data_IF_504856404495
#
_entry.id   IF_504856404495
#
_cell.length_a   1.000
_cell.length_b   1.000
_cell.length_c   1.000
_cell.angle_alpha   90.00
_cell.angle_beta   90.00
_cell.angle_gamma   90.00
#
_symmetry.space_group_name_H-M   'P 1'
#
loop_
_entity.id
_entity.type
_entity.pdbx_description
1 polymer ?
#
# COMPACT_ATOMS: atom_id res chain seq x y z
N UNK A 1 -8.50 9.64 -12.44
CA UNK A 1 -8.34 11.02 -11.56
C UNK A 1 -9.97 11.37 -12.22
N UNK A 2 -10.68 10.41 -11.61
CA UNK A 2 -12.57 10.89 -11.27
C UNK A 2 -12.60 11.71 -10.28
N UNK A 3 -13.55 12.75 -10.02
CA UNK A 3 -13.98 13.45 -9.05
C UNK A 3 -14.91 12.98 -8.15
N UNK A 4 -15.47 12.80 -6.83
CA UNK A 4 -16.64 12.21 -6.90
C UNK A 4 -17.85 12.09 -7.33
N UNK A 5 -18.15 13.32 -8.32
CA UNK A 5 -19.99 13.57 -8.85
C UNK A 5 -19.35 12.06 -9.66
N UNK A 6 -18.36 12.70 -10.92
CA UNK A 6 -17.95 11.37 -11.98
C UNK A 6 -17.73 10.17 -11.52
N UNK A 7 -17.38 9.69 -10.35
CA UNK A 7 -17.32 8.71 -10.02
C UNK A 7 -18.75 7.50 -9.40
N UNK A 8 -19.54 8.90 -8.92
CA UNK A 8 -21.18 8.83 -8.41
C UNK A 8 -22.17 8.48 -9.90
N UNK A 9 -21.62 9.16 -10.90
CA UNK A 9 -22.17 9.26 -12.41
C UNK A 9 -21.79 8.19 -12.84
N UNK A 10 -21.01 7.63 -12.92
CA UNK A 10 -19.94 6.37 -13.81
C UNK A 10 -20.35 5.27 -12.78
N UNK A 11 -20.57 5.02 -11.56
CA UNK A 11 -21.22 3.91 -10.64
C UNK A 11 -22.73 4.00 -11.44
N UNK A 12 -23.30 4.48 -11.17
CA UNK A 12 -25.35 4.76 -11.92
C UNK A 12 -25.22 4.74 -13.21
N UNK A 13 -24.36 4.93 -14.25
CA UNK A 13 -24.61 4.65 -15.23
C UNK A 13 -24.21 2.89 -15.58
N UNK A 14 -22.90 2.38 -14.70
CA UNK A 14 -22.44 0.70 -14.88
C UNK A 14 -23.16 0.26 -14.48
N UNK A 15 -24.47 0.31 -12.88
CA UNK A 15 -25.04 -0.34 -12.60
C UNK A 15 -26.55 -0.42 -13.86
N UNK A 16 -26.62 0.55 -14.53
CA UNK A 16 -27.78 0.28 -15.96
C UNK A 16 -27.14 -0.37 -16.87
N UNK A 17 -25.83 -1.13 -16.98
CA UNK A 17 -25.43 -1.77 -18.31
C UNK A 17 -26.13 -2.40 -18.76
N UNK A 18 -26.33 -3.08 -19.61
CA UNK A 18 -26.76 -4.68 -19.88
C UNK A 18 -25.82 -5.65 -20.80
N UNK A 19 -25.06 -5.14 -21.16
CA UNK A 19 -23.42 -5.40 -21.76
C UNK A 19 -22.26 -6.27 -20.41
N UNK A 20 -21.70 -6.92 -21.25
CA UNK A 20 -20.77 -7.64 -20.79
C UNK A 20 -19.58 -6.59 -19.76
N UNK A 21 -18.94 -6.68 -19.06
CA UNK A 21 -17.92 -5.51 -19.03
C UNK A 21 -16.76 -5.77 -18.03
N UNK A 22 -15.34 -5.77 -17.93
CA UNK A 22 -14.47 -5.99 -17.12
C UNK A 22 -13.52 -5.08 -16.82
N UNK A 23 -13.39 -4.61 -15.77
CA UNK A 23 -13.07 -3.68 -14.43
C UNK A 23 -11.63 -3.80 -13.68
N UNK A 24 -10.79 -2.97 -14.21
CA UNK A 24 -9.65 -2.98 -13.14
C UNK A 24 -9.69 -1.47 -12.48
N UNK A 25 -9.82 -2.03 -11.55
CA UNK A 25 -9.74 -0.62 -10.39
C UNK A 25 -9.09 -0.93 -9.00
N UNK A 26 -8.46 0.19 -7.89
CA UNK A 26 -8.44 -0.54 -6.79
C UNK A 26 -9.02 0.19 -5.40
N UNK A 27 -10.06 0.38 -6.14
CA UNK A 27 -11.41 1.42 -5.24
C UNK A 27 -11.91 0.50 -5.01
N UNK A 28 -12.05 -0.16 -3.56
CA UNK A 28 -12.61 -0.67 -2.98
C UNK A 28 -14.17 -0.54 -2.98
N UNK A 29 -14.91 0.38 -2.71
CA UNK A 29 -15.80 0.56 -2.85
C UNK A 29 -16.99 1.09 -3.94
N UNK A 30 -15.88 1.03 -4.70
CA UNK A 30 -16.56 1.24 -6.57
C UNK A 30 -17.30 -0.14 -7.20
N UNK A 31 -15.72 -1.16 -6.60
CA UNK A 31 -15.82 -2.62 -6.38
C UNK A 31 -17.16 -3.05 -6.23
N UNK A 32 -17.68 -2.92 -5.27
CA UNK A 32 -18.55 -3.69 -4.14
C UNK A 32 -19.44 -3.08 -4.86
N UNK A 33 -20.33 -1.99 -5.25
CA UNK A 33 -21.30 -1.19 -5.86
C UNK A 33 -21.61 -1.62 -7.43
N UNK A 34 -20.07 -2.05 -7.99
CA UNK A 34 -20.23 -2.38 -9.52
C UNK A 34 -20.23 -3.46 -10.34
N UNK A 35 -19.70 -4.42 -9.38
CA UNK A 35 -19.28 -5.42 -10.05
C UNK A 35 -20.10 -7.06 -9.04
N UNK A 36 -20.68 -8.16 -10.00
CA UNK A 36 -20.94 -9.11 -9.15
C UNK A 36 -20.34 -10.21 -9.53
N UNK A 37 -19.11 -10.44 -10.17
CA UNK A 37 -17.82 -11.05 -10.57
C UNK A 37 -16.73 -10.86 -9.84
N UNK A 38 -15.74 -11.47 -9.41
CA UNK A 38 -14.32 -11.47 -9.56
C UNK A 38 -13.45 -12.48 -10.11
N UNK A 39 -12.44 -11.83 -10.91
CA UNK A 39 -11.09 -12.46 -12.09
C UNK A 39 -10.06 -12.19 -10.40
N UNK A 40 -9.43 -13.34 -10.23
CA UNK A 40 -8.65 -12.77 -9.59
C UNK A 40 -7.21 -13.59 -10.13
N UNK A 41 -6.54 -13.11 -10.36
CA UNK A 41 -4.85 -13.65 -11.28
C UNK A 41 -3.66 -13.33 -9.76
N UNK A 42 -3.48 -14.53 -9.73
CA UNK A 42 -2.63 -15.25 -8.70
C UNK A 42 -1.64 -16.31 -9.23
N UNK A 43 -0.48 -15.96 -8.76
CA UNK A 43 0.79 -17.33 -9.54
C UNK A 43 0.33 -18.17 -10.31
N UNK A 44 -0.04 -16.98 -11.81
CA UNK A 44 -0.39 -17.24 -13.51
C UNK A 44 -1.56 -18.14 -13.01
N UNK A 45 -2.28 -18.44 -12.18
CA UNK A 45 -3.91 -19.32 -12.28
C UNK A 45 -4.93 -17.81 -12.23
N UNK A 46 -5.84 -17.96 -13.17
CA UNK A 46 -7.18 -16.96 -12.84
C UNK A 46 -8.42 -18.09 -12.00
N UNK A 47 -9.02 -17.46 -11.01
CA UNK A 47 -9.64 -17.95 -10.39
C UNK A 47 -11.58 -17.04 -10.27
N UNK A 48 -12.29 -17.66 -10.78
CA UNK A 48 -13.24 -16.48 -10.80
C UNK A 48 -14.20 -16.97 -9.39
N UNK A 49 -14.18 -16.09 -9.03
CA UNK A 49 -15.38 -15.76 -7.44
C UNK A 49 -16.67 -15.00 -7.99
N UNK A 50 -17.95 -15.72 -7.73
CA UNK A 50 -19.02 -15.17 -7.65
C UNK A 50 -19.52 -13.91 -6.28
N UNK A 51 -19.71 -12.96 -6.88
CA UNK A 51 -20.01 -11.60 -5.77
C UNK A 51 -19.25 -10.79 -5.57
N UNK A 52 -19.49 -9.56 -4.86
CA UNK A 52 -18.71 -8.27 -4.77
C UNK A 52 -17.70 -8.95 -4.32
N UNK A 53 -16.60 -7.50 -3.90
CA UNK A 53 -15.48 -7.54 -3.28
C UNK A 53 -15.33 -7.85 -1.81
N UNK A 54 -16.55 -7.50 -0.85
CA UNK A 54 -16.08 -7.73 0.21
C UNK A 54 -16.46 -9.16 0.82
N UNK A 55 -17.47 -9.62 -0.22
CA UNK A 55 -17.79 -11.58 -0.15
C UNK A 55 -16.47 -12.20 -0.69
N UNK A 56 -15.84 -11.56 -2.13
CA UNK A 56 -14.32 -11.71 -2.23
C UNK A 56 -13.56 -12.31 -0.80
N UNK A 57 -13.11 -11.18 -0.35
CA UNK A 57 -11.98 -10.86 0.88
C UNK A 57 -12.68 -11.95 1.97
N UNK A 58 -14.01 -11.91 2.11
CA UNK A 58 -14.49 -12.83 3.45
C UNK A 58 -13.89 -14.46 2.59
N UNK A 59 -14.44 -14.95 1.81
CA UNK A 59 -14.13 -16.27 1.00
C UNK A 59 -12.68 -16.85 1.06
N UNK A 60 -12.04 -15.53 0.50
CA UNK A 60 -10.66 -15.55 0.12
C UNK A 60 -9.74 -16.10 1.17
N UNK A 61 -10.43 -15.12 2.91
CA UNK A 61 -9.35 -15.18 3.94
C UNK A 61 -9.53 -16.60 4.68
N UNK A 62 -11.62 -17.28 4.12
CA UNK A 62 -11.99 -18.73 4.73
C UNK A 62 -10.87 -19.58 4.00
N UNK A 63 -10.81 -19.98 2.81
CA UNK A 63 -9.92 -20.34 1.67
C UNK A 63 -8.79 -21.19 2.32
N UNK A 64 -7.95 -19.08 2.76
CA UNK A 64 -6.16 -19.76 3.05
C UNK A 64 -6.46 -19.83 4.24
N UNK A 65 -7.28 -19.96 5.33
CA UNK A 65 -7.53 -20.71 6.42
C UNK A 65 -7.33 -22.21 6.61
N UNK A 66 -8.27 -22.37 5.68
CA UNK A 66 -8.69 -23.97 5.06
C UNK A 66 -7.31 -24.31 4.96
N UNK A 67 -6.95 -24.20 3.94
CA UNK A 67 -5.76 -24.41 3.37
C UNK A 67 -4.07 -24.16 4.36
N UNK A 68 -4.22 -23.38 4.90
CA UNK A 68 -2.88 -23.22 6.21
C UNK A 68 -3.45 -24.71 7.01
N UNK A 69 -4.48 -24.83 8.04
CA UNK A 69 -5.15 -25.70 8.72
C UNK A 69 -4.57 -27.58 8.14
N UNK A 70 -4.73 -27.29 7.00
CA UNK A 70 -4.75 -28.44 5.80
C UNK A 70 -3.22 -28.69 5.71
N UNK A 71 -2.33 -27.81 5.08
CA UNK A 71 -1.02 -27.95 5.34
C UNK A 71 -0.36 -27.98 6.63
N UNK A 72 -0.89 -27.43 7.31
CA UNK A 72 -0.43 -27.98 9.18
C UNK A 72 -0.19 -28.93 9.50
N UNK A 73 -1.77 -30.03 9.39
CA UNK A 73 -2.10 -30.99 9.78
C UNK A 73 -1.19 -31.94 8.84
N UNK A 74 -1.01 -31.72 7.71
CA UNK A 74 -0.38 -32.72 6.93
C UNK A 74 1.39 -32.89 7.40
N UNK A 75 2.00 -31.54 7.47
CA UNK A 75 2.92 -31.46 7.73
C UNK A 75 2.95 -32.43 9.25
N UNK A 76 2.20 -32.20 10.30
CA UNK A 76 1.94 -32.71 11.62
C UNK A 76 1.88 -34.47 11.38
N UNK A 77 0.99 -34.95 10.67
CA UNK A 77 1.03 -36.09 9.98
C UNK A 77 3.14 -36.83 9.16
N UNK A 78 3.15 -36.26 8.26
CA UNK A 78 4.11 -36.36 7.76
C UNK A 78 5.53 -36.45 8.78
N UNK A 79 5.94 -35.62 9.53
CA UNK A 79 6.86 -35.75 10.50
C UNK A 79 6.46 -36.92 11.61
N UNK A 80 5.61 -37.37 12.38
CA UNK A 80 4.99 -38.12 13.29
C UNK A 80 5.20 -38.97 12.40
N UNK A 81 5.12 -39.69 11.18
CA UNK A 81 5.22 -40.55 10.62
C UNK A 81 6.72 -40.92 10.09
N UNK A 82 7.84 -39.73 9.61
CA UNK A 82 8.85 -40.05 9.81
C UNK A 82 9.70 -40.15 11.04
N UNK A 83 9.42 -39.95 12.24
CA UNK A 83 9.74 -40.03 13.56
C UNK A 83 9.27 -41.23 13.93
N UNK A 84 8.41 -41.78 13.72
CA UNK A 84 8.32 -43.62 13.43
C UNK A 84 9.09 -44.21 12.44
N UNK A 85 9.39 -44.09 11.51
CA UNK A 85 9.92 -44.63 10.76
C UNK A 85 11.37 -45.02 11.54
N UNK A 86 12.23 -43.75 11.31
CA UNK A 86 13.37 -43.77 12.46
C UNK A 86 13.12 -44.33 13.70
N UNK A 87 12.75 -44.37 14.42
CA UNK A 87 12.52 -44.98 15.46
C UNK A 87 12.35 -46.66 15.60
N UNK A 88 12.04 -47.15 14.17
CA UNK A 88 11.68 -48.16 13.88
C UNK A 88 12.19 -48.74 12.45
N UNK A 89 12.97 -48.57 12.41
CA UNK A 89 13.83 -48.63 10.90
C UNK A 89 14.72 -49.81 11.59
N UNK A 90 15.57 -49.98 12.51
CA UNK A 90 16.56 -51.46 13.30
C UNK A 90 15.75 -52.37 13.42
N UNK A 91 14.12 -52.20 13.70
CA UNK A 91 13.79 -53.50 14.53
C UNK A 91 13.10 -54.65 13.33
N UNK A 92 13.84 -55.39 13.05
CA UNK A 92 12.96 -56.89 12.22
C UNK A 92 11.48 -57.21 12.64
N UNK A 93 10.84 -56.86 13.50
CA UNK A 93 9.40 -57.11 13.94
C UNK A 93 8.51 -56.32 13.70
N UNK A 94 9.32 -55.03 12.81
CA UNK A 94 8.17 -53.74 12.43
C UNK A 94 8.44 -53.66 11.19
N UNK A 95 9.31 -54.31 10.66
CA UNK A 95 9.69 -53.82 9.24
C UNK A 95 8.46 -53.72 8.32
N UNK A 96 8.30 -54.65 8.25
CA UNK A 96 6.50 -54.30 7.31
C UNK A 96 6.10 -53.48 7.61
N UNK A 97 5.74 -52.80 8.68
CA UNK A 97 5.02 -51.00 9.39
C UNK A 97 5.95 -50.49 8.77
N UNK A 98 7.03 -50.71 8.47
CA UNK A 98 8.48 -48.98 8.22
C UNK A 98 8.04 -48.78 6.88
N UNK A 99 7.76 -49.85 6.37
CA UNK A 99 7.91 -50.43 4.88
C UNK A 99 6.46 -50.09 4.16
N UNK A 100 5.48 -49.84 5.04
CA UNK A 100 4.01 -49.97 4.44
C UNK A 100 3.89 -48.05 4.87
N UNK A 101 4.51 -47.55 5.95
CA UNK A 101 4.47 -46.11 6.02
C UNK A 101 5.64 -45.37 5.05
N UNK A 102 6.47 -45.98 4.40
CA UNK A 102 7.40 -45.02 3.64
C UNK A 102 6.81 -44.98 2.45
N UNK A 103 5.71 -46.21 1.70
CA UNK A 103 5.76 -46.32 0.62
C UNK A 103 4.30 -45.04 0.84
N UNK A 104 3.61 -44.74 2.00
CA UNK A 104 2.12 -43.73 2.02
C UNK A 104 2.83 -42.23 2.13
N UNK A 105 4.02 -42.23 2.80
CA UNK A 105 4.95 -40.94 2.22
C UNK A 105 5.30 -40.22 1.04
N UNK A 106 5.73 -41.70 0.24
CA UNK A 106 6.19 -41.56 -1.45
C UNK A 106 4.69 -41.15 -2.27
N UNK A 107 3.66 -41.75 -1.76
CA UNK A 107 2.31 -41.38 -2.39
C UNK A 107 1.79 -40.26 -2.38
N UNK A 108 2.14 -39.46 -1.14
CA UNK A 108 0.95 -38.63 -0.47
C UNK A 108 1.70 -37.11 -1.25
N UNK A 109 0.47 -36.58 -1.93
CA UNK A 109 0.35 -35.37 -2.66
C UNK A 109 1.09 -34.23 -1.76
N UNK A 110 1.86 -33.85 -1.60
CA UNK A 110 2.12 -32.49 -0.57
C UNK A 110 1.27 -31.77 -1.15
N UNK A 111 0.69 -30.98 -0.26
CA UNK A 111 0.33 -29.71 0.22
C UNK A 111 0.99 -28.54 0.20
N UNK A 112 1.44 -27.68 -0.81
CA UNK A 112 2.18 -26.95 -1.36
C UNK A 112 2.17 -25.69 -0.04
N UNK A 113 3.04 -25.28 0.63
CA UNK A 113 3.41 -24.29 1.78
C UNK A 113 2.07 -22.84 1.80
N UNK A 114 1.75 -22.35 2.17
CA UNK A 114 1.13 -21.25 2.04
C UNK A 114 1.43 -20.42 1.84
N UNK A 115 1.58 -19.56 0.38
CA UNK A 115 2.17 -18.34 0.32
C UNK A 115 2.17 -17.59 1.47
N UNK A 116 3.65 -16.78 1.95
CA UNK A 116 3.19 -15.80 2.88
C UNK A 116 2.03 -14.68 2.84
N UNK A 117 1.32 -14.78 3.46
CA UNK A 117 0.69 -13.37 3.42
C UNK A 117 1.68 -12.37 3.34
N UNK A 118 1.56 -11.59 2.18
CA UNK A 118 2.28 -10.19 2.44
C UNK A 118 1.56 -9.36 3.52
N UNK A 119 2.45 -9.00 4.39
CA UNK A 119 1.75 -8.40 5.47
C UNK A 119 1.22 -6.94 5.38
N UNK A 120 0.27 -6.79 5.57
CA UNK A 120 0.07 -5.06 5.24
C UNK A 120 1.20 -4.30 6.04
N UNK A 121 1.63 -3.10 5.14
CA UNK A 121 2.37 -2.44 5.76
C UNK A 121 2.75 -2.06 7.62
N UNK A 122 3.82 -2.71 7.81
CA UNK A 122 3.87 -2.20 9.44
C UNK A 122 4.51 -1.03 9.53
N UNK A 123 4.19 0.39 9.35
CA UNK A 123 4.97 1.33 9.48
C UNK A 123 4.81 1.37 10.86
N UNK A 124 6.44 1.68 11.13
CA UNK A 124 7.02 2.36 12.56
C UNK A 124 7.39 4.11 11.67
N UNK A 125 6.59 5.13 11.79
CA UNK A 125 7.50 5.89 10.74
C UNK A 125 8.07 7.18 12.26
N UNK A 126 9.14 7.40 11.92
CA UNK A 126 10.08 8.35 13.30
C UNK A 126 9.14 9.55 13.41
N UNK A 127 9.04 10.24 14.79
CA UNK A 127 8.02 10.60 15.40
C UNK A 127 9.20 12.37 15.50
N UNK A 128 8.33 12.92 15.17
CA UNK A 128 8.77 14.19 15.09
C UNK A 128 8.89 14.89 16.69
N UNK A 129 10.09 16.18 17.39
CA UNK A 129 10.03 16.83 18.47
C UNK A 129 8.09 17.16 18.39
N UNK A 130 7.93 17.88 19.67
CA UNK A 130 6.62 18.83 19.50
C UNK A 130 6.90 19.50 19.25
N UNK A 131 5.89 20.00 18.13
CA UNK A 131 5.69 21.24 17.39
C UNK A 131 4.69 22.02 18.30
N UNK A 132 4.52 23.31 18.16
CA UNK A 132 3.48 24.35 18.30
C UNK A 132 2.00 23.83 17.96
N UNK A 133 1.05 24.25 18.51
CA UNK A 133 -0.12 24.34 18.79
C UNK A 133 -0.74 24.33 17.13
N UNK A 134 -0.59 25.58 16.76
CA UNK A 134 -0.81 25.92 14.87
C UNK A 134 0.21 25.70 14.14
N UNK A 135 0.18 24.69 13.67
CA UNK A 135 1.03 24.05 12.34
C UNK A 135 1.07 24.17 11.17
N UNK A 136 -0.03 25.11 10.71
CA UNK A 136 -0.02 26.08 9.42
C UNK A 136 -0.89 26.79 9.20
N UNK A 137 -1.17 28.28 8.77
CA UNK A 137 -2.30 29.05 8.59
C UNK A 137 -2.36 29.71 7.25
N UNK A 138 -3.36 30.41 6.82
CA UNK A 138 -3.52 31.02 5.84
C UNK A 138 -4.39 32.32 6.68
N UNK A 139 -4.20 33.59 6.00
CA UNK A 139 -4.76 34.54 6.30
C UNK A 139 -4.98 35.29 5.13
N UNK A 140 -6.42 35.90 5.34
CA UNK A 140 -6.73 36.47 3.77
C UNK A 140 -5.64 36.31 2.49
N UNK A 141 -5.91 34.93 2.16
CA UNK A 141 -5.14 34.05 1.33
C UNK A 141 -6.09 34.21 0.13
N UNK A 142 -5.36 35.55 -1.23
CA UNK A 142 -5.82 35.13 -2.34
C UNK A 142 -5.15 34.46 -3.72
N UNK A 143 -5.44 33.81 -4.56
CA UNK A 143 -4.83 32.64 -5.52
C UNK A 143 -5.23 33.17 -6.87
N UNK A 144 -4.66 33.59 -7.60
CA UNK A 144 -4.73 33.64 -8.54
C UNK A 144 -3.97 33.04 -10.13
N UNK A 145 -4.66 32.19 -11.14
CA UNK A 145 -3.69 31.56 -12.16
C UNK A 145 -4.32 32.57 -13.28
N UNK A 146 -3.50 33.37 -14.03
CA UNK A 146 -3.71 34.41 -15.02
C UNK A 146 -4.95 35.10 -14.61
N UNK A 147 -6.20 34.54 -15.45
CA UNK A 147 -7.38 35.35 -15.01
C UNK A 147 -8.18 34.13 -14.58
N UNK A 148 -7.99 33.40 -13.93
CA UNK A 148 -8.74 32.13 -13.31
C UNK A 148 -8.75 32.82 -11.53
N UNK A 149 -9.51 32.72 -10.88
CA UNK A 149 -9.68 33.01 -9.65
C UNK A 149 -9.89 31.64 -9.08
N UNK A 150 -8.88 30.91 -8.01
CA UNK A 150 -8.82 29.79 -7.18
C UNK A 150 -9.31 29.77 -5.52
N UNK A 151 -8.82 31.30 -5.26
CA UNK A 151 -9.40 31.76 -3.71
C UNK A 151 -9.10 33.12 -4.02
N UNK A 152 -10.43 33.85 -3.22
CA UNK A 152 -10.36 34.75 -2.71
C UNK A 152 -10.58 34.97 -0.74
N UNK A 153 -9.82 35.70 -0.65
CA UNK A 153 -9.68 35.84 1.25
C UNK A 153 -9.82 34.93 1.94
N UNK A 154 -9.26 33.58 1.69
CA UNK A 154 -9.60 32.69 2.28
C UNK A 154 -8.71 32.79 3.56
N UNK A 155 -9.12 32.74 4.95
CA UNK A 155 -8.90 32.19 6.42
C UNK A 155 -8.99 30.67 6.87
N UNK A 156 -7.70 29.50 6.95
CA UNK A 156 -7.74 28.69 7.81
C UNK A 156 -6.08 28.38 8.69
N UNK A 157 -6.94 27.82 9.45
CA UNK A 157 -5.78 27.05 11.00
C UNK A 157 -5.44 25.77 10.57
N UNK A 158 -4.23 25.36 10.63
CA UNK A 158 -4.26 23.96 11.11
C UNK A 158 -3.82 23.67 12.72
N UNK A 159 -4.50 22.98 13.00
CA UNK A 159 -3.48 22.24 14.20
C UNK A 159 -2.79 21.50 14.58
N UNK A 160 -1.77 20.94 15.37
CA UNK A 160 -1.42 20.11 15.83
C UNK A 160 -2.37 18.92 16.24
N UNK A 161 -2.27 17.62 15.42
CA UNK A 161 -2.96 16.20 15.25
C UNK A 161 -4.38 16.13 14.99
N UNK A 162 -4.65 17.43 14.14
CA UNK A 162 -6.05 17.54 13.34
C UNK A 162 -5.41 16.72 12.01
N UNK A 163 -6.54 15.75 11.63
CA UNK A 163 -6.24 15.43 10.27
C UNK A 163 -7.86 15.67 9.24
N UNK A 164 -7.41 16.47 8.44
CA UNK A 164 -8.04 17.18 7.23
C UNK A 164 -8.12 16.24 6.02
N UNK A 165 -9.29 16.43 5.58
CA UNK A 165 -9.98 15.91 4.11
C UNK A 165 -10.13 16.78 3.67
N UNK A 166 -9.42 17.16 2.16
CA UNK A 166 -9.91 18.61 1.19
C UNK A 166 -10.77 17.64 0.34
N UNK A 167 -11.75 18.24 0.12
CA UNK A 167 -13.06 17.66 -0.99
C UNK A 167 -13.50 18.99 -1.76
N UNK A 168 -13.89 18.49 -3.01
CA UNK A 168 -13.89 19.45 -3.94
C UNK A 168 -14.07 18.54 -5.16
N UNK A 169 -14.53 19.49 -6.67
CA UNK A 169 -14.61 19.23 -7.55
C UNK A 169 -12.79 19.22 -8.64
N UNK A 170 -12.29 18.68 -9.39
CA UNK A 170 -11.48 19.19 -10.06
C UNK A 170 -11.46 20.37 -10.22
N UNK A 171 -10.56 20.94 -10.18
CA UNK A 171 -10.01 22.56 -11.07
C UNK A 171 -10.26 23.36 -9.61
N UNK A 172 -11.10 22.30 -7.85
CA UNK A 172 -11.62 23.66 -7.28
C UNK A 172 -10.07 24.21 -6.07
N UNK A 173 -8.92 24.03 -6.60
CA UNK A 173 -7.32 24.04 -5.68
C UNK A 173 -7.27 23.41 -4.89
N UNK A 174 -7.48 22.31 -4.62
CA UNK A 174 -7.03 21.37 -3.41
C UNK A 174 -5.78 20.97 -3.59
N UNK A 175 -5.44 20.88 -5.17
CA UNK A 175 -3.93 21.00 -4.71
C UNK A 175 -3.32 21.86 -4.44
N UNK A 176 -3.37 23.09 -5.18
CA UNK A 176 -2.93 24.38 -4.89
C UNK A 176 -2.68 24.55 -3.83
N UNK A 177 -3.52 24.49 -3.07
CA UNK A 177 -4.20 24.31 -1.26
C UNK A 177 -2.57 23.96 -0.76
N UNK A 178 -2.22 22.68 -0.97
CA UNK A 178 -1.39 21.82 -0.73
C UNK A 178 -0.03 22.40 -0.74
N UNK A 179 0.27 22.34 -2.29
CA UNK A 179 1.41 23.21 -2.95
C UNK A 179 1.82 24.67 -2.29
N UNK A 180 0.56 25.49 -1.48
CA UNK A 180 1.18 27.03 -1.24
C UNK A 180 1.29 26.25 0.41
N UNK A 181 0.50 25.12 1.04
CA UNK A 181 1.39 25.40 1.95
C UNK A 181 2.86 24.48 2.07
N UNK A 182 2.97 23.81 0.84
CA UNK A 182 4.10 23.22 0.97
C UNK A 182 5.57 24.01 0.61
N UNK A 183 4.88 25.45 0.40
CA UNK A 183 5.95 26.48 0.00
C UNK A 183 6.73 26.18 -1.73
N UNK A 184 5.91 25.68 -2.48
CA UNK A 184 6.03 25.30 -3.72
C UNK A 184 5.42 26.54 -4.73
N UNK A 185 4.18 26.70 -4.35
CA UNK A 185 3.11 27.93 -4.90
C UNK A 185 3.12 28.66 -4.17
N UNK A 186 3.88 29.79 -4.55
CA UNK A 186 3.14 31.52 -3.84
C UNK A 186 1.61 31.66 -4.43
N UNK A 187 1.02 32.60 -3.06
CA UNK A 187 0.07 32.86 -2.91
C UNK A 187 0.39 34.39 -3.63
N UNK A 188 -1.20 34.68 -4.42
CA UNK A 188 -1.03 36.18 -4.99
C UNK A 188 -1.39 37.39 -3.96
N UNK A 189 -1.91 37.24 -2.50
CA UNK A 189 -1.89 37.80 -2.02
C UNK A 189 -2.04 37.41 -0.82
N UNK A 190 -2.17 37.99 0.83
CA UNK A 190 -2.26 37.23 2.00
C UNK A 190 -1.07 36.56 2.39
N UNK A 191 -0.98 35.75 3.43
CA UNK A 191 0.11 35.05 3.80
C UNK A 191 -0.26 33.70 4.70
N UNK A 192 0.45 33.12 4.12
CA UNK A 192 0.48 31.22 4.66
C UNK A 192 1.90 31.04 5.11
N UNK A 193 2.00 30.42 6.58
CA UNK A 193 2.58 30.60 7.52
C UNK A 193 2.70 29.50 8.12
N UNK A 194 3.53 28.65 8.11
CA UNK A 194 4.02 27.30 8.70
C UNK A 194 4.53 27.47 10.14
N UNK A 195 4.63 27.10 11.23
CA UNK A 195 4.38 27.29 12.37
C UNK A 195 6.48 27.45 12.44
N UNK A 196 7.13 27.96 13.55
CA UNK A 196 8.21 27.75 13.80
C UNK A 196 8.76 26.46 14.47
N UNK A 197 9.80 25.87 13.80
CA UNK A 197 10.18 24.96 13.88
C UNK A 197 9.02 23.41 13.60
N UNK A 198 8.35 23.93 12.58
CA UNK A 198 7.33 23.07 11.88
C UNK A 198 8.30 22.61 10.46
N UNK A 199 8.41 21.39 10.37
CA UNK A 199 8.84 20.75 8.93
C UNK A 199 7.35 20.05 8.54
N UNK A 200 7.46 19.74 7.05
CA UNK A 200 6.76 19.52 6.74
C UNK A 200 6.81 18.77 5.37
N UNK A 201 6.62 17.18 4.99
CA UNK A 201 6.34 16.30 4.32
C UNK A 201 5.21 16.44 2.94
N UNK A 202 6.05 16.84 1.46
CA UNK A 202 4.74 16.84 0.61
C UNK A 202 4.95 15.67 -0.29
N UNK A 203 3.91 14.93 -0.42
CA UNK A 203 3.75 13.86 -1.31
C UNK A 203 2.85 14.63 -2.36
N UNK A 204 3.39 14.65 -3.92
CA UNK A 204 2.96 15.47 -4.70
C UNK A 204 2.31 14.50 -5.66
N UNK A 205 1.32 14.68 -6.57
CA UNK A 205 0.83 13.80 -7.39
C UNK A 205 1.69 13.42 -8.16
N UNK A 206 2.99 14.37 -8.42
CA UNK A 206 3.64 13.33 -10.05
C UNK A 206 5.04 12.96 -9.37
N UNK A 207 5.16 12.53 -7.78
CA UNK A 207 6.46 12.25 -6.95
C UNK A 207 6.86 11.16 -6.93
N UNK A 208 6.19 10.43 -8.31
CA UNK A 208 7.12 9.14 -9.08
C UNK A 208 8.18 9.71 -10.00
N UNK A 209 7.87 10.85 -10.70
CA UNK A 209 9.39 11.75 -11.68
C UNK A 209 10.25 12.18 -10.76
N UNK A 210 10.36 12.32 -9.34
CA UNK A 210 11.50 12.72 -8.47
C UNK A 210 12.77 11.41 -8.30
N UNK A 211 11.74 10.37 -8.65
CA UNK A 211 12.45 9.47 -8.51
C UNK A 211 13.62 9.56 -9.92
N UNK A 212 15.05 8.85 -9.46
CA UNK A 212 15.49 8.86 -10.09
C UNK A 212 15.47 7.28 -10.92
N UNK A 213 15.75 6.88 -12.30
CA UNK A 213 15.29 5.78 -12.78
C UNK A 213 16.77 4.87 -12.73
N UNK A 214 17.92 5.41 -12.67
CA UNK A 214 19.16 4.59 -13.02
C UNK A 214 19.94 4.15 -11.19
N UNK A 215 18.79 4.59 -10.42
CA UNK A 215 19.18 4.49 -8.65
C UNK A 215 18.33 2.61 -8.26
N UNK A 216 19.10 2.01 -7.02
CA UNK A 216 18.26 0.88 -6.79
C UNK A 216 17.73 1.57 -5.79
N UNK A 217 16.54 0.84 -5.26
CA UNK A 217 15.54 1.11 -4.04
C UNK A 217 16.35 1.38 -2.75
N UNK A 218 17.26 0.89 -2.63
CA UNK A 218 17.88 1.02 -1.60
C UNK A 218 18.84 2.98 -1.54
N UNK A 219 19.43 2.57 -2.82
CA UNK A 219 20.32 3.81 -3.08
C UNK A 219 19.37 5.66 -2.84
N UNK A 220 17.97 5.05 -3.29
CA UNK A 220 17.05 5.76 -2.65
C UNK A 220 16.64 6.49 -1.67
N UNK A 221 16.48 5.58 -0.73
CA UNK A 221 16.39 5.99 0.69
C UNK A 221 17.75 6.18 1.35
N UNK A 222 18.97 5.77 1.30
CA UNK A 222 19.80 5.83 1.43
C UNK A 222 20.18 7.46 1.55
N UNK A 223 20.37 8.09 0.24
CA UNK A 223 20.02 9.78 -0.13
C UNK A 223 19.87 10.53 1.04
N UNK A 224 18.46 10.25 1.79
CA UNK A 224 17.85 10.95 2.62
C UNK A 224 17.67 10.40 3.87
N UNK A 225 18.45 9.15 4.14
CA UNK A 225 18.24 8.95 5.60
C UNK A 225 19.87 9.04 6.03
N UNK A 226 20.05 10.20 6.28
CA UNK A 226 21.40 10.83 7.01
C UNK A 226 21.26 10.00 8.20
N UNK A 227 22.58 9.40 8.53
CA UNK A 227 23.25 8.62 9.86
C UNK A 227 22.27 7.30 9.93
N UNK A 228 21.48 7.08 9.47
CA UNK A 228 21.14 5.37 9.57
C UNK A 228 21.83 3.90 9.15
N UNK A 229 22.17 3.64 9.90
CA UNK A 229 22.62 2.21 9.13
C UNK A 229 21.87 1.58 8.39
N UNK A 230 22.60 0.63 7.83
CA UNK A 230 22.79 0.17 6.28
C UNK A 230 21.31 -1.22 7.28
N UNK A 231 21.55 -1.81 8.30
CA UNK A 231 20.08 -2.91 8.87
C UNK A 231 19.10 -1.62 9.44
N UNK A 232 19.39 -0.73 9.51
CA UNK A 232 17.95 0.23 9.66
C UNK A 232 17.40 0.58 8.39
N UNK A 233 17.88 0.88 7.30
CA UNK A 233 17.59 1.11 6.30
C UNK A 233 16.88 0.07 5.42
N UNK A 234 17.60 -1.10 5.66
CA UNK A 234 16.69 -2.53 5.07
C UNK A 234 15.76 -3.10 5.97
N UNK A 235 15.39 -2.33 7.51
CA UNK A 235 14.58 -2.89 8.23
C UNK A 235 13.18 -1.95 7.96
N UNK A 236 13.19 -0.32 7.20
CA UNK A 236 12.38 0.43 6.94
C UNK A 236 12.10 -0.02 5.53
N UNK A 237 12.87 -0.61 5.16
CA UNK A 237 12.07 -0.64 3.30
C UNK A 237 11.07 -1.77 3.42
N UNK A 238 11.84 -3.02 4.32
CA UNK A 238 10.84 -4.37 4.67
C UNK A 238 9.70 -3.78 5.04
N UNK A 239 9.30 -2.60 5.79
CA UNK A 239 7.84 -1.86 6.74
C UNK A 239 7.03 -1.89 4.97
N UNK A 240 7.72 -1.56 4.45
CA UNK A 240 7.46 -0.75 3.05
C UNK A 240 7.44 -2.33 1.95
N UNK A 241 7.22 -3.17 2.34
CA UNK A 241 7.26 -4.18 0.85
C UNK A 241 8.27 -4.59 0.20
N UNK A 242 9.67 -3.84 0.76
CA UNK A 242 10.42 -4.28 0.21
C UNK A 242 11.70 -5.44 1.06
N UNK A 243 12.13 -6.46 0.53
CA UNK A 243 12.70 -6.87 0.94
C UNK A 243 13.83 -8.41 0.25
N UNK A 244 15.19 -8.93 0.62
CA UNK A 244 15.75 -9.23 0.06
C UNK A 244 16.64 -8.86 -1.58
N UNK A 245 16.08 -9.18 -2.23
CA UNK A 245 16.84 -8.69 -3.53
C UNK A 245 15.88 -7.66 -4.33
N UNK A 246 14.69 -7.35 -3.57
CA UNK A 246 14.17 -6.61 -4.18
C UNK A 246 14.19 -5.04 -3.80
N UNK A 247 15.14 -4.96 -3.00
CA UNK A 247 15.90 -3.51 -2.63
C UNK A 247 16.53 -3.09 -3.36
N UNK A 248 17.61 -4.16 -4.29
CA UNK A 248 18.79 -3.87 -5.25
C UNK A 248 18.23 -3.71 -6.34
N UNK A 249 16.46 -3.74 -6.52
CA UNK A 249 16.18 -3.61 -7.93
C UNK A 249 15.95 -2.07 -8.56
N UNK A 250 16.40 -2.09 -9.72
CA UNK A 250 16.51 -0.38 -10.07
C UNK A 250 15.08 0.25 -10.41
N UNK A 251 14.88 1.36 -9.90
CA UNK A 251 14.18 1.87 -9.81
C UNK A 251 12.97 2.50 -11.37
N UNK A 252 13.54 2.18 -12.28
CA UNK A 252 13.32 2.16 -13.68
C UNK A 252 12.23 0.69 -13.69
N UNK A 253 12.96 -0.61 -13.28
CA UNK A 253 12.10 -1.68 -13.27
C UNK A 253 11.18 -1.82 -12.62
N UNK A 254 11.08 -1.40 -11.75
CA UNK A 254 10.10 -1.02 -10.91
C UNK A 254 8.39 -1.05 -11.43
N UNK A 255 7.45 -1.62 -10.75
CA UNK A 255 5.62 -1.25 -10.99
C UNK A 255 5.42 -0.04 -10.73
N UNK A 256 4.57 0.53 -11.44
CA UNK A 256 3.87 2.16 -10.93
C UNK A 256 3.62 1.92 -9.11
N UNK A 257 2.71 1.00 -8.52
CA UNK A 257 2.56 0.58 -6.86
C UNK A 257 3.76 0.57 -6.44
N UNK A 258 5.13 -0.51 -7.07
CA UNK A 258 6.30 -0.02 -6.47
C UNK A 258 7.13 1.09 -6.29
N UNK A 259 7.09 1.94 -7.19
CA UNK A 259 7.51 3.51 -7.56
C UNK A 259 6.89 4.21 -6.47
N UNK A 260 5.19 4.30 -6.30
CA UNK A 260 4.65 4.48 -5.51
C UNK A 260 4.95 4.46 -3.95
N UNK A 261 5.00 2.55 -3.35
CA UNK A 261 5.59 2.83 -1.83
C UNK A 261 7.24 3.27 -1.96
N UNK A 262 7.93 3.90 -2.62
CA UNK A 262 9.34 4.43 -2.87
C UNK A 262 9.23 5.55 -2.69
N UNK A 263 8.22 6.58 -3.41
CA UNK A 263 8.40 7.64 -3.28
C UNK A 263 7.40 7.82 -2.07
N UNK A 264 6.99 7.54 -1.22
CA UNK A 264 6.16 7.16 0.32
C UNK A 264 7.41 6.85 1.21
N UNK A 265 8.00 5.97 0.77
CA UNK A 265 9.28 5.35 1.97
C UNK A 265 9.90 6.78 1.77
N UNK A 266 10.67 7.38 0.65
CA UNK A 266 11.88 8.38 0.98
C UNK A 266 10.83 9.59 1.48
N UNK A 267 9.81 10.00 1.27
CA UNK A 267 9.19 11.24 1.91
C UNK A 267 9.40 11.04 3.13
N UNK A 268 8.89 10.04 3.94
CA UNK A 268 8.94 9.51 5.50
C UNK A 268 9.60 8.93 5.98
N UNK A 269 10.92 9.23 5.22
CA UNK A 269 12.42 8.71 5.98
C UNK A 269 12.55 10.20 7.90
N UNK A 270 12.14 11.27 6.67
CA UNK A 270 12.61 12.12 7.97
C UNK A 270 11.06 12.31 8.44
N UNK A 271 11.37 12.81 9.92
CA UNK A 271 10.21 12.83 11.09
C UNK A 271 9.59 14.65 10.45
N UNK A 272 8.38 14.41 10.31
CA UNK A 272 7.75 15.94 9.79
C UNK A 272 6.33 15.68 10.70
N UNK A 273 6.41 17.11 10.83
CA UNK A 273 5.03 17.66 11.78
C UNK A 273 3.36 17.70 11.44
N UNK A 274 3.77 18.04 9.68
CA UNK A 274 2.66 18.90 9.19
C UNK A 274 2.98 17.25 7.52
N UNK A 275 1.92 16.35 7.38
CA UNK A 275 1.88 15.84 6.02
C UNK A 275 1.02 16.13 5.42
N UNK A 276 1.58 16.98 3.97
CA UNK A 276 0.81 17.44 2.76
C UNK A 276 0.52 16.27 1.67
N UNK A 277 -0.75 15.49 1.58
CA UNK A 277 -0.68 13.97 0.74
C UNK A 277 -1.78 14.61 -0.20
N UNK A 278 -1.07 14.64 -1.48
CA UNK A 278 -2.29 14.76 -2.31
C UNK A 278 -2.26 13.32 -3.73
N UNK A 279 -3.46 13.05 -3.47
CA UNK A 279 -4.37 11.95 -3.54
C UNK A 279 -2.95 10.64 -3.33
N UNK A 280 -3.14 10.22 -2.56
CA UNK A 280 -1.57 9.52 -2.00
C UNK A 280 -1.93 7.97 -2.63
N UNK A 281 -3.36 7.55 -2.79
CA UNK A 281 -3.46 6.33 -2.94
C UNK A 281 -4.13 5.59 -4.31
N UNK A 282 -3.16 6.71 -4.91
CA UNK A 282 -3.22 6.87 -6.71
C UNK A 282 -1.94 5.92 -7.14
N UNK A 283 -1.81 4.89 -7.67
CA UNK A 283 -0.91 4.05 -7.57
C UNK A 283 -0.87 2.93 -6.75
N UNK A 284 -1.18 3.40 -5.52
CA UNK A 284 -0.84 2.03 -4.75
C UNK A 284 -2.36 0.97 -4.82
N UNK A 285 -1.22 -0.45 -4.69
CA UNK A 285 -2.25 -1.17 -5.25
C UNK A 285 -3.11 -1.74 -3.42
N UNK A 286 -4.32 -2.59 -3.92
CA UNK A 286 -5.07 -3.01 -2.49
C UNK A 286 -4.33 -3.63 -1.30
N UNK A 287 -2.95 -3.68 -1.56
CA UNK A 287 -2.34 -4.62 -0.17
C UNK A 287 -1.79 -3.97 0.45
N UNK A 288 -1.94 -2.42 -0.14
CA UNK A 288 -0.37 -1.67 0.66
C UNK A 288 -2.21 -0.84 1.28
#
# INVERSE_FOLDING_TARGET
HLDLEATIWLESFLSKWKGGMVIISHDRAFLDRSINNILEIDLKKITLFHGNYTKYTEEKSLRMEQHRNAYRNQQKQIKDTERFIERFRSKNTKATQVQSRVKMLDKLEKIEAPTKQTHAMNLRLPQPNRSPLIVASCRNVTKHYEDIEVFNNMDMVVERGQKIGLIGHNGAGKSTLLKMFAGVEPVTSGAVRIGSNVDSAYYAQHQLEILNPDETVFESIQKVSQGWSETQMRTYLGSFMFSGDEIDKYVKVLSGGEKARVALARMLVEPSHILLLDEPTNHLDMVT
#
